data_IF_743315174496
#
_entry.id   IF_743315174496
#
_cell.length_a   1.000
_cell.length_b   1.000
_cell.length_c   1.000
_cell.angle_alpha   90.00
_cell.angle_beta   90.00
_cell.angle_gamma   90.00
#
_symmetry.space_group_name_H-M   'P 1'
#
loop_
_entity.id
_entity.type
_entity.pdbx_description
1 polymer ?
#
# COMPACT_ATOMS: atom_id res chain seq x y z
N UNK A 1 -27.86 -8.07 -2.19
CA UNK A 1 -26.18 -7.15 -1.63
C UNK A 1 -26.19 -8.19 -0.56
N UNK A 2 -25.04 -9.03 -0.55
CA UNK A 2 -24.82 -10.16 0.00
C UNK A 2 -24.33 -9.85 1.58
N UNK A 3 -25.39 -10.04 2.68
CA UNK A 3 -24.45 -9.65 4.33
C UNK A 3 -23.02 -10.16 4.26
N UNK A 4 -22.43 -10.48 3.62
CA UNK A 4 -21.02 -11.17 4.12
C UNK A 4 -19.74 -10.33 3.95
N UNK A 5 -20.11 -9.11 3.83
CA UNK A 5 -18.52 -8.13 3.97
C UNK A 5 -17.85 -8.13 5.36
N UNK A 6 -18.62 -8.34 6.55
CA UNK A 6 -17.56 -8.18 7.58
C UNK A 6 -16.90 -9.53 8.25
N UNK A 7 -16.40 -10.48 7.57
CA UNK A 7 -15.56 -11.64 8.13
C UNK A 7 -14.25 -12.14 7.27
N UNK A 8 -14.24 -10.93 6.22
CA UNK A 8 -12.94 -11.84 5.55
C UNK A 8 -11.68 -11.18 5.00
N UNK A 9 -10.47 -11.40 5.13
CA UNK A 9 -9.81 -10.91 4.93
C UNK A 9 -9.19 -10.40 3.53
N UNK A 10 -8.75 -9.67 2.88
CA UNK A 10 -8.08 -9.53 1.72
C UNK A 10 -6.47 -9.86 1.75
N UNK A 11 -6.00 -10.81 1.37
CA UNK A 11 -3.94 -10.48 1.62
C UNK A 11 -3.86 -11.19 0.17
N UNK A 12 -2.59 -10.15 -0.55
CA UNK A 12 -2.03 -10.23 -1.83
C UNK A 12 -1.27 -11.91 -2.04
N UNK A 13 -1.80 -12.61 -3.16
CA UNK A 13 -1.45 -13.86 -3.02
C UNK A 13 0.19 -14.27 -2.82
N UNK A 14 0.83 -12.88 -3.71
CA UNK A 14 2.43 -12.65 -4.22
C UNK A 14 3.18 -12.29 -2.63
N UNK A 15 2.52 -11.50 -1.35
CA UNK A 15 2.84 -11.22 -0.25
C UNK A 15 2.89 -12.57 0.33
N UNK A 16 1.48 -13.50 0.38
CA UNK A 16 1.59 -14.81 1.43
C UNK A 16 2.78 -15.31 0.76
N UNK A 17 2.69 -15.51 -0.50
CA UNK A 17 3.64 -16.87 -1.08
C UNK A 17 5.43 -16.47 -0.91
N UNK A 18 5.27 -15.08 -0.53
CA UNK A 18 7.02 -14.30 -0.25
C UNK A 18 7.13 -15.02 1.75
N UNK A 19 5.88 -14.41 2.44
CA UNK A 19 5.99 -14.74 4.03
C UNK A 19 6.60 -16.42 4.46
N UNK A 20 6.17 -16.95 3.44
CA UNK A 20 5.60 -18.25 4.06
C UNK A 20 6.94 -19.27 3.48
N UNK A 21 8.07 -18.78 1.92
CA UNK A 21 9.24 -18.98 1.61
C UNK A 21 10.34 -18.73 2.86
N UNK A 22 10.22 -17.63 3.53
CA UNK A 22 10.91 -17.29 4.16
C UNK A 22 10.80 -17.48 5.96
N UNK A 23 9.77 -18.07 5.80
CA UNK A 23 8.96 -18.28 7.14
C UNK A 23 9.79 -18.99 8.66
N UNK A 24 11.07 -19.95 7.83
CA UNK A 24 12.38 -20.25 8.94
C UNK A 24 13.23 -19.25 8.83
N UNK A 25 13.38 -18.57 8.41
CA UNK A 25 14.54 -16.98 8.46
C UNK A 25 13.88 -15.73 9.21
N UNK A 26 12.50 -15.28 9.76
CA UNK A 26 11.80 -15.39 10.90
C UNK A 26 11.64 -15.03 12.23
N UNK A 27 13.43 -14.55 12.46
CA UNK A 27 13.27 -14.85 14.40
C UNK A 27 13.33 -13.83 15.08
N UNK A 28 12.74 -13.66 16.26
CA UNK A 28 12.53 -12.15 16.84
C UNK A 28 13.75 -11.63 17.12
N UNK A 29 13.65 -10.22 16.53
CA UNK A 29 14.88 -8.88 16.10
C UNK A 29 15.38 -9.24 14.44
N UNK A 30 14.66 -10.01 13.64
CA UNK A 30 14.52 -9.59 12.05
C UNK A 30 13.65 -8.84 11.60
N UNK A 31 13.83 -8.66 10.15
CA UNK A 31 12.75 -8.16 9.68
C UNK A 31 11.48 -8.51 9.89
N UNK A 32 9.80 -8.09 9.93
CA UNK A 32 9.03 -8.29 10.44
C UNK A 32 8.64 -8.55 11.26
N UNK A 33 9.67 -8.84 12.73
CA UNK A 33 9.52 -9.40 14.36
C UNK A 33 8.47 -10.41 14.07
N UNK A 34 8.16 -10.90 13.31
CA UNK A 34 7.39 -12.01 13.70
C UNK A 34 5.78 -12.20 13.49
N UNK A 35 5.64 -10.80 12.60
CA UNK A 35 4.21 -10.22 12.84
C UNK A 35 3.38 -11.37 11.79
N UNK A 36 3.80 -11.95 10.67
CA UNK A 36 3.13 -13.24 9.90
C UNK A 36 3.21 -14.21 10.62
N UNK A 37 3.69 -15.10 11.64
CA UNK A 37 3.13 -16.05 12.47
C UNK A 37 2.67 -15.33 13.29
N UNK A 38 2.47 -14.03 14.24
CA UNK A 38 1.24 -13.87 14.89
C UNK A 38 0.04 -13.58 14.44
N UNK A 39 -0.28 -12.67 13.25
CA UNK A 39 -0.79 -12.00 12.50
C UNK A 39 -1.52 -12.33 11.53
N UNK A 40 -0.64 -13.41 10.54
CA UNK A 40 -1.78 -13.79 9.20
C UNK A 40 -1.41 -15.06 9.18
N UNK A 41 -1.04 -15.91 10.10
CA UNK A 41 -1.06 -17.48 10.11
C UNK A 41 -2.59 -18.04 11.32
N UNK A 42 -3.10 -16.83 11.82
CA UNK A 42 -4.21 -17.66 12.35
C UNK A 42 -5.22 -17.24 11.36
N UNK A 43 -5.61 -16.00 10.72
CA UNK A 43 -6.34 -16.41 9.84
C UNK A 43 -6.44 -17.23 8.69
N UNK A 44 -5.17 -17.03 8.46
CA UNK A 44 -4.96 -18.74 7.13
C UNK A 44 -5.58 -19.85 7.94
N UNK A 45 -5.19 -20.34 8.87
CA UNK A 45 -6.14 -21.41 9.57
C UNK A 45 -7.29 -21.47 10.18
N UNK A 46 -8.00 -20.21 9.81
CA UNK A 46 -9.47 -19.97 10.49
C UNK A 46 -9.84 -20.16 9.14
N UNK A 47 -9.27 -19.56 7.95
CA UNK A 47 -10.18 -19.97 6.78
C UNK A 47 -10.93 -18.80 6.25
N UNK A 48 -10.04 -17.80 6.82
CA UNK A 48 -10.73 -15.82 6.69
C UNK A 48 -10.17 -15.58 5.60
N UNK A 49 -9.03 -16.25 5.16
CA UNK A 49 -8.61 -15.23 4.16
C UNK A 49 -8.99 -15.38 2.84
N UNK A 50 -9.35 -14.36 1.88
CA UNK A 50 -8.94 -14.50 0.11
C UNK A 50 -8.12 -14.28 -0.14
N UNK A 51 -7.23 -14.83 -1.10
CA UNK A 51 -6.18 -14.23 -1.77
C UNK A 51 -6.81 -13.64 -2.65
N UNK A 52 -6.11 -12.74 -2.98
CA UNK A 52 -5.88 -11.75 -4.21
C UNK A 52 -5.24 -11.22 -4.93
N UNK A 53 -5.07 -10.54 -6.06
CA UNK A 53 -3.88 -10.20 -7.12
C UNK A 53 -4.11 -8.91 -7.37
N UNK A 54 -3.39 -8.68 -8.04
CA UNK A 54 -3.08 -7.38 -8.86
C UNK A 54 -4.47 -6.99 -9.96
N UNK A 55 -5.08 -5.57 -9.50
CA UNK A 55 -5.79 -5.06 -10.31
C UNK A 55 -7.54 -6.17 -10.52
N UNK A 56 -7.49 -6.70 -9.15
CA UNK A 56 -8.51 -7.45 -8.47
C UNK A 56 -9.82 -6.48 -8.33
N UNK A 57 -10.90 -6.65 -8.84
CA UNK A 57 -11.84 -5.40 -8.09
C UNK A 57 -12.74 -6.25 -6.78
N UNK A 58 -12.61 -5.40 -5.68
CA UNK A 58 -13.31 -5.85 -4.57
C UNK A 58 -14.40 -5.42 -4.01
N UNK A 59 -15.02 -4.27 -4.72
CA UNK A 59 -16.14 -3.57 -4.91
C UNK A 59 -16.82 -2.64 -5.92
N UNK A 60 -17.73 -2.59 -6.14
CA UNK A 60 -18.19 -1.81 -7.53
C UNK A 60 -17.58 -0.60 -7.92
N UNK A 61 -16.84 0.19 -6.45
CA UNK A 61 -16.15 1.25 -7.19
C UNK A 61 -14.34 1.01 -6.19
N UNK A 62 -14.28 -0.06 -5.90
CA UNK A 62 -12.66 -0.11 -4.93
C UNK A 62 -11.89 -1.41 -6.31
N UNK A 63 -10.76 -1.03 -6.27
CA UNK A 63 -9.82 -1.99 -7.02
C UNK A 63 -8.61 -2.11 -6.69
N UNK A 64 -7.77 -3.37 -6.55
CA UNK A 64 -6.53 -3.34 -6.41
C UNK A 64 -5.60 -2.41 -7.06
N UNK A 65 -4.10 -1.87 -6.57
CA UNK A 65 -3.28 -1.32 -7.47
C UNK A 65 -2.33 -1.67 -7.07
N UNK A 66 -1.64 -2.67 -8.07
CA UNK A 66 0.23 -3.01 -7.59
C UNK A 66 1.21 -1.77 -6.93
N UNK A 67 1.58 -1.44 -6.05
CA UNK A 67 2.40 -1.00 -5.37
C UNK A 67 3.84 -1.86 -5.13
N UNK A 68 4.54 -2.53 -5.37
CA UNK A 68 5.53 -3.31 -5.26
C UNK A 68 6.62 -2.97 -4.40
N UNK A 69 7.89 -3.24 -3.56
CA UNK A 69 9.07 -2.52 -3.31
C UNK A 69 8.82 -2.54 -1.55
N UNK A 70 8.20 -1.95 -1.17
CA UNK A 70 8.09 -2.04 0.43
C UNK A 70 8.03 -3.30 1.09
N UNK A 71 6.89 -3.77 0.15
CA UNK A 71 7.19 -5.72 0.91
C UNK A 71 7.09 -6.09 -1.22
N UNK A 72 7.09 -7.23 -1.27
CA UNK A 72 7.09 -8.05 -2.43
C UNK A 72 5.99 -7.72 -2.93
N UNK A 73 4.49 -7.98 -2.55
CA UNK A 73 3.15 -7.69 -3.36
C UNK A 73 2.17 -6.96 -2.46
N UNK A 74 2.94 -5.94 -1.94
CA UNK A 74 2.18 -4.45 -1.14
C UNK A 74 0.81 -4.08 -2.83
N UNK A 75 0.10 -4.49 -1.80
CA UNK A 75 -0.93 -3.31 -3.10
C UNK A 75 -1.60 -2.08 -2.20
N UNK A 76 -2.17 -1.26 -2.84
CA UNK A 76 -3.25 -0.17 -2.64
C UNK A 76 -4.38 -0.30 -2.98
N UNK A 77 -5.32 0.47 -2.47
CA UNK A 77 -6.61 0.04 -2.98
C UNK A 77 -7.04 1.93 -3.64
N UNK A 78 -7.39 1.56 -4.93
CA UNK A 78 -7.96 2.84 -5.85
C UNK A 78 -9.58 3.24 -5.84
N UNK A 79 -10.34 3.99 -4.97
CA UNK A 79 -11.45 4.13 -5.04
C UNK A 79 -12.25 5.35 -5.72
N UNK A 80 -13.38 4.71 -6.58
CA UNK A 80 -13.93 5.94 -6.88
C UNK A 80 -14.97 6.10 -6.23
N UNK A 81 -14.98 7.60 -6.67
CA UNK A 81 -16.17 8.72 -5.61
C UNK A 81 -16.58 9.56 -6.38
N UNK A 82 -17.38 10.40 -6.64
CA UNK A 82 -18.15 11.60 -7.33
C UNK A 82 -17.79 12.14 -7.29
N UNK A 83 -16.39 12.89 -6.80
CA UNK A 83 -15.70 14.04 -6.63
C UNK A 83 -14.20 13.38 -7.23
N UNK A 84 -13.63 12.52 -7.41
CA UNK A 84 -12.80 11.75 -8.27
C UNK A 84 -12.77 10.36 -7.22
N UNK A 85 -10.91 10.29 -7.68
CA UNK A 85 -10.62 9.08 -6.88
C UNK A 85 -9.62 9.66 -5.41
N UNK A 86 -9.95 8.60 -5.00
CA UNK A 86 -8.74 8.23 -3.57
C UNK A 86 -7.76 6.82 -3.72
N UNK A 87 -6.62 6.95 -3.34
CA UNK A 87 -5.83 5.92 -3.51
C UNK A 87 -4.99 5.80 -1.96
N UNK A 88 -5.32 4.55 -1.10
CA UNK A 88 -5.21 4.74 0.16
C UNK A 88 -3.77 3.17 -0.46
N UNK A 89 -2.28 3.79 -0.73
CA UNK A 89 -0.96 3.51 -1.18
C UNK A 89 -0.04 3.14 -0.30
N UNK A 90 -0.30 2.30 1.54
CA UNK A 90 0.08 1.89 1.92
C UNK A 90 1.33 2.87 2.17
N UNK A 91 2.32 1.92 2.43
CA UNK A 91 3.71 2.15 2.25
C UNK A 91 4.60 2.34 1.41
N UNK A 92 3.66 2.92 0.25
CA UNK A 92 4.55 3.54 -0.52
C UNK A 92 5.25 4.95 -0.71
N UNK A 93 4.68 5.76 0.24
CA UNK A 93 5.12 7.04 0.95
C UNK A 93 5.44 6.38 2.42
N UNK A 94 6.46 6.66 3.37
CA UNK A 94 6.31 6.78 4.75
C UNK A 94 6.04 8.44 5.41
N UNK A 95 6.91 9.01 4.53
CA UNK A 95 7.05 10.62 4.25
C UNK A 95 6.95 11.56 3.44
N UNK A 96 6.27 12.92 3.82
CA UNK A 96 6.08 13.94 2.55
C UNK A 96 7.33 14.39 1.49
N UNK A 97 8.56 14.32 2.27
CA UNK A 97 9.81 14.23 2.21
C UNK A 97 9.97 13.45 0.99
N UNK A 98 9.55 12.16 0.68
CA UNK A 98 9.82 11.35 -0.54
C UNK A 98 9.00 12.06 -2.00
N UNK A 99 7.70 12.87 -1.23
CA UNK A 99 7.31 13.49 -2.54
C UNK A 99 8.34 14.43 -3.40
N UNK A 100 9.03 15.22 -2.62
CA UNK A 100 9.66 16.11 -3.32
C UNK A 100 11.47 15.30 -3.56
N UNK A 101 11.42 14.52 -2.86
CA UNK A 101 12.90 13.35 -3.40
C UNK A 101 12.69 11.90 -3.61
N UNK A 102 11.16 11.40 -4.85
CA UNK A 102 10.68 10.12 -4.69
C UNK A 102 11.99 9.16 -5.01
N UNK A 103 13.12 9.64 -4.65
CA UNK A 103 14.48 8.33 -5.31
C UNK A 103 14.45 8.08 -3.90
N UNK A 104 14.13 8.46 -2.84
CA UNK A 104 14.63 8.05 -1.24
C UNK A 104 13.79 6.92 -1.24
N UNK A 105 14.44 6.22 -0.13
CA UNK A 105 13.82 5.01 0.47
C UNK A 105 13.68 4.72 1.78
N UNK A 106 12.89 4.04 2.56
CA UNK A 106 13.22 3.01 3.78
C UNK A 106 14.19 2.14 3.90
N UNK A 107 14.52 2.23 5.17
CA UNK A 107 15.59 0.82 5.12
C UNK A 107 14.60 -0.44 5.53
N UNK A 108 13.13 0.18 5.81
CA UNK A 108 12.35 -0.80 6.00
C UNK A 108 11.62 -1.47 4.28
N UNK A 109 12.12 -1.08 3.19
CA UNK A 109 12.01 -1.65 1.98
C UNK A 109 12.77 -2.52 1.67
N UNK A 110 11.76 -3.74 1.05
CA UNK A 110 12.51 -4.99 0.85
C UNK A 110 13.27 -5.23 -0.20
N UNK A 111 12.89 -4.19 -1.12
CA UNK A 111 13.50 -4.25 -2.30
C UNK A 111 13.46 -2.42 -2.78
N UNK A 112 14.46 -1.89 -2.54
CA UNK A 112 14.84 -0.57 -2.57
C UNK A 112 14.51 0.14 -4.42
N UNK A 113 14.74 -0.35 -4.91
CA UNK A 113 15.05 0.06 -6.34
C UNK A 113 13.19 0.06 -7.12
N UNK A 114 13.04 -1.18 -6.51
CA UNK A 114 11.46 -1.59 -7.35
C UNK A 114 10.57 -0.26 -6.07
N UNK A 115 10.78 -0.26 -4.68
CA UNK A 115 10.13 1.26 -4.22
C UNK A 115 10.69 2.18 -5.18
N UNK A 116 11.40 2.72 -5.57
CA UNK A 116 11.44 4.30 -6.10
C UNK A 116 10.90 3.76 -7.54
N UNK A 117 10.75 3.21 -8.05
CA UNK A 117 10.16 2.94 -9.17
C UNK A 117 8.47 3.14 -9.18
N UNK A 118 8.09 2.13 -8.47
CA UNK A 118 6.65 2.34 -7.62
C UNK A 118 6.59 3.70 -7.48
N UNK A 119 7.24 4.31 -6.40
CA UNK A 119 6.71 5.86 -5.91
C UNK A 119 6.36 6.45 -7.07
N UNK A 120 7.55 6.76 -7.94
CA UNK A 120 8.02 7.73 -9.11
C UNK A 120 6.83 7.52 -9.90
N UNK A 121 5.94 6.80 -10.17
CA UNK A 121 4.74 5.86 -11.10
C UNK A 121 3.63 6.29 -10.29
N UNK A 122 3.80 6.04 -9.18
CA UNK A 122 2.50 6.66 -8.39
C UNK A 122 2.28 7.93 -8.30
N UNK A 123 3.42 8.67 -8.46
CA UNK A 123 3.28 10.27 -8.10
C UNK A 123 2.80 10.68 -9.77
N UNK A 124 3.28 10.31 -10.65
CA UNK A 124 3.49 10.81 -12.14
C UNK A 124 1.73 10.22 -12.30
N UNK A 125 1.18 9.23 -11.83
CA UNK A 125 -0.31 9.42 -11.97
C UNK A 125 -1.34 9.64 -10.94
N UNK A 126 -0.42 10.20 -10.30
CA UNK A 126 -1.71 10.43 -9.44
C UNK A 126 -2.27 11.77 -9.32
N UNK A 127 -2.59 12.42 -10.51
CA UNK A 127 -3.14 13.59 -11.58
C UNK A 127 -4.88 13.17 -11.25
N UNK A 128 -5.76 14.44 -10.43
CA UNK A 128 -6.96 13.78 -10.46
C UNK A 128 -7.31 13.33 -8.82
N UNK A 129 -5.93 12.43 -8.11
CA UNK A 129 -6.20 11.58 -7.44
C UNK A 129 -5.65 11.62 -5.89
N UNK A 130 -6.25 12.06 -4.90
CA UNK A 130 -5.82 11.74 -3.94
C UNK A 130 -5.27 10.66 -3.03
N UNK A 131 -3.89 10.92 -2.72
CA UNK A 131 -3.09 10.29 -1.97
C UNK A 131 -3.06 9.74 -0.47
N UNK A 132 -3.61 8.91 -0.21
CA UNK A 132 -3.41 8.05 1.57
C UNK A 132 -2.30 7.12 1.83
N UNK A 133 -1.59 7.85 2.33
CA UNK A 133 -0.21 6.41 2.61
C UNK A 133 -0.18 6.65 4.24
N UNK A 134 -0.02 5.12 4.85
CA UNK A 134 -0.43 4.75 5.96
C UNK A 134 0.36 5.51 6.93
N UNK A 135 1.44 6.38 6.93
CA UNK A 135 2.77 7.30 8.22
C UNK A 135 2.43 8.48 7.80
N UNK A 136 1.55 8.99 6.91
CA UNK A 136 1.13 10.80 6.70
C UNK A 136 0.50 11.09 7.85
N UNK A 137 0.74 11.70 8.91
CA UNK A 137 -0.36 11.74 10.06
C UNK A 137 -0.51 13.55 10.00
N UNK A 138 -1.59 13.84 10.89
CA UNK A 138 -1.95 15.20 10.93
C UNK A 138 -2.46 15.88 9.36
N UNK A 139 -3.04 15.09 8.32
CA UNK A 139 -3.69 15.20 6.95
C UNK A 139 -4.56 14.24 6.69
N UNK A 140 -5.95 14.79 5.82
CA UNK A 140 -6.63 13.87 5.08
C UNK A 140 -6.33 13.08 4.26
N UNK A 141 -4.92 13.72 3.42
CA UNK A 141 -4.75 13.14 2.83
C UNK A 141 -3.68 14.31 1.82
N UNK A 142 -3.51 13.66 0.49
CA UNK A 142 -2.66 15.21 -0.58
C UNK A 142 -3.10 14.63 -1.85
N UNK A 143 -3.27 16.07 -2.42
CA UNK A 143 -2.71 15.65 -3.94
C UNK A 143 -1.50 15.71 -4.29
N UNK A 144 -0.90 15.28 -5.66
CA UNK A 144 0.08 15.46 -5.92
C UNK A 144 0.28 16.48 -6.99
N UNK A 145 0.92 17.54 -6.85
CA UNK A 145 1.13 18.59 -8.16
C UNK A 145 3.09 18.21 -9.15
N UNK A 146 3.00 18.37 -10.20
CA UNK A 146 3.97 17.86 -11.07
C UNK A 146 4.39 19.40 -11.46
N UNK A 147 5.60 19.61 -11.44
CA UNK A 147 6.32 21.25 -11.82
C UNK A 147 7.88 21.07 -12.48
N UNK A 148 8.22 22.37 -13.12
CA UNK A 148 9.46 21.66 -13.62
C UNK A 148 10.52 21.16 -12.54
N UNK A 149 10.48 21.54 -11.49
CA UNK A 149 11.47 21.37 -10.41
C UNK A 149 11.03 19.52 -9.46
N UNK A 150 9.97 19.19 -10.49
CA UNK A 150 9.48 17.91 -9.75
C UNK A 150 7.90 17.85 -9.44
N UNK A 151 7.58 16.98 -8.13
CA UNK A 151 6.36 16.50 -7.25
C UNK A 151 6.57 17.45 -6.10
N UNK A 152 5.00 18.03 -5.99
CA UNK A 152 4.79 18.42 -4.90
C UNK A 152 3.41 18.19 -4.02
N UNK A 153 3.70 17.85 -2.80
CA UNK A 153 2.52 17.55 -2.03
C UNK A 153 1.16 18.92 -1.42
N UNK A 154 -0.11 18.69 -1.87
CA UNK A 154 -0.66 20.15 -1.55
C UNK A 154 -1.77 18.95 -0.33
N UNK A 155 -1.33 18.99 0.58
CA UNK A 155 -1.79 18.42 1.90
C UNK A 155 -3.39 19.21 2.27
N UNK A 156 -4.37 17.72 2.33
CA UNK A 156 -5.79 18.26 3.03
C UNK A 156 -6.22 18.35 4.31
N UNK A 157 -6.35 19.36 4.66
CA UNK A 157 -6.78 19.35 5.87
C UNK A 157 -7.61 18.41 6.67
N UNK A 158 -7.27 17.67 7.57
CA UNK A 158 -8.10 17.31 8.35
C UNK A 158 -9.34 18.21 9.43
N UNK A 159 -10.52 18.02 8.99
CA UNK A 159 -11.65 18.39 9.72
C UNK A 159 -11.72 18.78 11.65
#
# INVERSE_FOLDING_TARGET
MDSDIFERYLLPAGELDYWERIRDNAAPGTFNHGAHEDSTIPLLEAGLVDQVRDGDQIADNMRLVPLPGHTVGQLGVEIDTTDGKLLLCGDALHSPAQVWMPEWTSVFCADKETARETRRSLLRQADGTILLPSHIRHSAGMRIVEGDDGFQPVFIDSA
#
